data_IF_098539488224
#
_entry.id   IF_098539488224
#
_cell.length_a   1.000
_cell.length_b   1.000
_cell.length_c   1.000
_cell.angle_alpha   90.00
_cell.angle_beta   90.00
_cell.angle_gamma   90.00
#
_symmetry.space_group_name_H-M   'P 1'
#
loop_
_entity.id
_entity.type
_entity.pdbx_description
1 polymer ?
#
# COMPACT_ATOMS: atom_id res chain seq x y z
N UNK A 1 27.35 -38.60 0.06
CA UNK A 1 27.96 -37.61 1.23
C UNK A 1 26.60 -37.32 1.79
N UNK A 2 25.85 -38.41 2.61
CA UNK A 2 24.93 -38.64 3.53
C UNK A 2 24.50 -36.96 4.30
N UNK A 3 23.70 -36.10 3.87
CA UNK A 3 23.49 -35.27 4.65
C UNK A 3 23.05 -35.60 6.16
N UNK A 4 23.41 -35.18 7.26
CA UNK A 4 23.12 -35.53 8.63
C UNK A 4 22.11 -35.26 8.85
N UNK A 5 21.23 -35.77 9.44
CA UNK A 5 19.47 -35.43 10.13
C UNK A 5 19.31 -34.46 10.88
N UNK A 6 20.68 -34.01 11.66
CA UNK A 6 20.32 -33.09 12.78
C UNK A 6 21.03 -31.44 12.07
N UNK A 7 21.65 -31.22 11.01
CA UNK A 7 21.86 -30.50 9.80
C UNK A 7 20.31 -30.05 9.39
N UNK A 8 19.32 -31.17 8.88
CA UNK A 8 18.41 -30.32 8.74
C UNK A 8 17.07 -30.09 9.37
N UNK A 9 17.65 -30.34 10.69
CA UNK A 9 16.79 -30.11 11.40
C UNK A 9 16.94 -28.61 12.54
N UNK A 10 18.27 -28.51 12.50
CA UNK A 10 18.78 -27.15 13.05
C UNK A 10 18.41 -25.99 11.73
N UNK A 11 18.45 -26.22 10.26
CA UNK A 11 18.24 -25.63 9.44
C UNK A 11 16.16 -25.02 9.04
N UNK A 12 15.96 -25.98 9.55
CA UNK A 12 13.86 -25.35 9.69
C UNK A 12 14.09 -25.12 11.57
N UNK A 13 14.60 -25.34 11.85
CA UNK A 13 14.45 -24.36 13.53
C UNK A 13 15.05 -23.17 13.75
N UNK A 14 16.21 -23.20 12.39
CA UNK A 14 16.08 -21.46 12.51
C UNK A 14 15.90 -20.76 11.83
N UNK A 15 15.38 -21.71 10.59
CA UNK A 15 14.06 -20.69 9.50
C UNK A 15 13.23 -20.91 9.80
N UNK A 16 12.51 -21.34 10.57
CA UNK A 16 11.15 -21.60 11.90
C UNK A 16 11.46 -20.27 12.69
N UNK A 17 12.13 -19.81 13.50
CA UNK A 17 12.26 -18.96 14.01
C UNK A 17 12.43 -17.42 13.35
N UNK A 18 13.33 -17.18 12.57
CA UNK A 18 13.74 -16.24 11.79
C UNK A 18 12.26 -16.16 11.16
N UNK A 19 11.46 -16.56 10.48
CA UNK A 19 10.03 -16.58 10.16
C UNK A 19 9.15 -16.18 11.24
N UNK A 20 8.83 -16.97 12.16
CA UNK A 20 7.90 -16.21 13.32
C UNK A 20 8.65 -14.77 13.71
N UNK A 21 9.58 -14.37 13.84
CA UNK A 21 10.45 -13.25 14.36
C UNK A 21 9.86 -11.88 12.81
N UNK A 22 10.23 -12.32 11.68
CA UNK A 22 9.74 -11.29 10.69
C UNK A 22 8.06 -11.36 10.44
N UNK A 23 7.85 -12.15 11.02
CA UNK A 23 5.73 -12.42 10.82
C UNK A 23 5.65 -11.49 11.50
N UNK A 24 5.96 -11.19 12.95
CA UNK A 24 5.44 -10.37 14.18
C UNK A 24 6.23 -8.95 13.66
N UNK A 25 7.31 -8.89 12.90
CA UNK A 25 7.61 -7.20 12.22
C UNK A 25 6.59 -6.67 10.96
N UNK A 26 6.54 -7.50 10.22
CA UNK A 26 5.86 -7.30 9.35
C UNK A 26 3.91 -7.04 9.42
N UNK A 27 3.36 -7.61 10.83
CA UNK A 27 2.20 -7.42 11.26
C UNK A 27 1.70 -5.94 11.64
N UNK A 28 2.63 -5.19 11.74
CA UNK A 28 2.47 -4.17 12.34
C UNK A 28 2.23 -2.93 11.05
N UNK A 29 3.40 -3.07 10.01
CA UNK A 29 3.04 -2.43 8.91
C UNK A 29 1.59 -2.97 8.06
N UNK A 30 1.28 -4.06 8.21
CA UNK A 30 0.07 -4.72 7.40
C UNK A 30 -1.63 -4.16 8.43
N UNK A 31 -1.20 -3.91 9.23
CA UNK A 31 -2.27 -3.44 10.06
C UNK A 31 -2.74 -1.81 9.78
N UNK A 32 -1.30 -1.27 9.18
CA UNK A 32 -1.32 0.37 9.48
C UNK A 32 -2.05 0.51 7.76
N UNK A 33 -1.19 -0.35 7.05
CA UNK A 33 -2.00 -0.44 5.35
C UNK A 33 -3.33 -0.81 5.39
N UNK A 34 -4.00 -1.74 6.30
CA UNK A 34 -5.50 -2.21 5.91
C UNK A 34 -5.81 -1.08 6.54
N UNK A 35 -5.69 -0.58 7.49
CA UNK A 35 -6.39 0.85 7.90
C UNK A 35 -6.28 1.76 7.01
N UNK A 36 -5.40 2.18 6.79
CA UNK A 36 -5.19 3.21 5.63
C UNK A 36 -6.02 2.79 4.29
N UNK A 37 -5.93 1.54 3.61
CA UNK A 37 -6.80 1.34 2.24
C UNK A 37 -8.25 1.39 2.93
N UNK A 38 -8.69 1.01 3.77
CA UNK A 38 -9.84 1.43 4.10
C UNK A 38 -10.65 2.51 4.80
N UNK A 39 -9.67 3.41 4.97
CA UNK A 39 -9.82 4.94 5.50
C UNK A 39 -10.63 5.92 3.71
N UNK A 40 -8.96 5.54 2.77
CA UNK A 40 -8.67 5.97 2.07
C UNK A 40 -10.26 5.52 0.83
N UNK A 41 -10.41 4.20 1.10
CA UNK A 41 -11.96 3.37 0.36
C UNK A 41 -12.91 3.78 0.99
N UNK A 42 -13.06 4.38 2.11
CA UNK A 42 -14.38 5.36 2.55
C UNK A 42 -14.60 6.78 1.92
N UNK A 43 -13.11 7.42 1.95
CA UNK A 43 -12.74 8.97 1.56
C UNK A 43 -13.41 8.90 -0.29
N UNK A 44 -12.93 7.63 -0.57
CA UNK A 44 -13.61 7.77 -2.20
C UNK A 44 -15.03 7.46 -2.64
N UNK A 45 -15.85 6.72 -1.37
CA UNK A 45 -17.03 6.46 -1.05
C UNK A 45 -18.16 7.63 -1.08
N UNK A 46 -17.42 8.39 0.34
CA UNK A 46 -17.96 9.50 0.79
C UNK A 46 -17.93 11.12 -0.23
N UNK A 47 -16.59 10.43 -0.99
CA UNK A 47 -16.97 11.76 -2.38
C UNK A 47 -17.61 11.44 -3.36
N UNK A 48 -17.66 10.04 -3.48
CA UNK A 48 -18.54 9.96 -4.84
C UNK A 48 -20.31 10.13 -4.87
N UNK A 49 -20.65 9.49 -2.94
CA UNK A 49 -21.62 9.57 -2.59
C UNK A 49 -22.22 11.34 -2.05
N UNK A 50 -21.50 11.97 -2.06
CA UNK A 50 -21.95 13.20 -1.69
C UNK A 50 -21.96 14.44 -2.58
N UNK A 51 -23.30 14.46 -2.67
CA UNK A 51 -23.95 16.14 -3.62
C UNK A 51 -23.08 17.32 -3.52
N UNK A 52 -23.04 17.84 -1.93
CA UNK A 52 -22.29 18.48 -1.72
C UNK A 52 -20.66 19.28 -1.95
N UNK A 53 -19.73 17.78 -2.31
CA UNK A 53 -18.50 18.01 -2.32
C UNK A 53 -18.07 17.92 -4.17
N UNK A 54 -19.21 18.40 -4.68
CA UNK A 54 -18.76 18.67 -6.12
C UNK A 54 -17.43 19.25 -7.25
N UNK A 55 -17.13 20.05 -5.97
CA UNK A 55 -15.85 20.55 -6.20
C UNK A 55 -14.66 20.29 -7.27
N UNK A 56 -14.04 20.70 -8.09
CA UNK A 56 -12.79 19.85 -8.79
C UNK A 56 -12.00 19.27 -7.41
N UNK A 57 -11.76 20.29 -6.47
CA UNK A 57 -10.43 19.82 -5.93
C UNK A 57 -11.09 18.74 -4.67
N UNK A 58 -12.55 18.64 -4.26
CA UNK A 58 -13.13 16.90 -4.04
C UNK A 58 -12.95 16.10 -4.79
N UNK A 59 -12.77 15.89 -5.97
CA UNK A 59 -12.43 14.80 -7.19
C UNK A 59 -10.70 14.27 -7.46
N UNK A 60 -9.83 15.67 -6.95
CA UNK A 60 -8.45 15.35 -6.61
C UNK A 60 -8.07 14.75 -5.74
N UNK A 61 -8.79 15.50 -4.66
CA UNK A 61 -8.71 14.51 -2.83
C UNK A 61 -9.33 13.11 -2.99
N UNK A 62 -9.94 12.84 -3.90
CA UNK A 62 -10.65 11.11 -3.84
C UNK A 62 -9.77 10.59 -5.00
N UNK A 63 -9.50 10.87 -6.02
CA UNK A 63 -8.62 10.54 -6.74
C UNK A 63 -7.06 10.16 -6.38
N UNK A 64 -6.57 11.22 -5.40
CA UNK A 64 -5.59 10.75 -4.73
C UNK A 64 -5.78 9.63 -3.45
N UNK A 65 -6.74 9.98 -3.15
CA UNK A 65 -7.17 8.98 -2.13
C UNK A 65 -7.42 7.18 -2.69
N UNK A 66 -7.53 7.27 -4.35
CA UNK A 66 -7.30 5.97 -5.03
C UNK A 66 -6.36 5.62 -4.97
N UNK A 67 -5.42 6.82 -5.81
CA UNK A 67 -3.98 6.13 -5.95
C UNK A 67 -3.61 5.42 -4.36
N UNK A 68 -3.51 6.31 -3.22
CA UNK A 68 -3.12 5.56 -1.79
C UNK A 68 -3.33 4.52 -1.89
N UNK A 69 -4.95 4.16 -1.87
CA UNK A 69 -5.26 2.32 -1.58
C UNK A 69 -4.39 1.61 -2.70
N UNK A 70 -4.56 1.86 -3.82
CA UNK A 70 -3.48 1.22 -5.00
C UNK A 70 -2.17 1.32 -4.29
N UNK A 71 -1.50 1.86 -3.85
CA UNK A 71 0.26 1.62 -2.93
C UNK A 71 -0.57 0.88 -2.52
N UNK A 72 -1.12 0.56 -1.23
CA UNK A 72 -0.91 0.16 -0.05
C UNK A 72 -1.60 -1.54 -0.36
N UNK A 73 -2.16 -2.10 -1.74
CA UNK A 73 -2.94 -3.35 -1.76
C UNK A 73 -1.69 -4.04 -1.96
N UNK A 74 -0.83 -4.26 -3.05
CA UNK A 74 0.72 -4.96 -2.93
C UNK A 74 1.31 -4.90 -1.48
N UNK A 75 1.45 -4.47 -0.71
CA UNK A 75 1.85 -4.64 0.83
C UNK A 75 1.23 -5.76 1.27
N UNK A 76 -0.41 -5.41 1.01
CA UNK A 76 -1.33 -5.93 1.67
C UNK A 76 -1.02 -7.65 1.11
N UNK A 77 -1.25 -7.82 -0.30
CA UNK A 77 -0.69 -8.74 -1.22
C UNK A 77 0.40 -9.90 -0.78
N UNK A 78 1.32 -9.16 -0.49
CA UNK A 78 2.88 -9.32 -0.51
C UNK A 78 2.43 -10.27 0.85
N UNK A 79 2.21 -10.13 1.57
CA UNK A 79 1.89 -10.43 3.49
C UNK A 79 1.11 -11.62 3.09
N UNK A 80 0.00 -11.51 2.36
CA UNK A 80 -0.97 -12.92 2.16
C UNK A 80 -0.30 -14.08 1.38
N UNK A 81 0.47 -13.47 0.71
CA UNK A 81 1.65 -14.74 -0.41
C UNK A 81 2.60 -15.00 0.51
N UNK A 82 3.32 -14.45 1.37
CA UNK A 82 4.49 -14.84 2.13
C UNK A 82 3.65 -16.02 3.34
N UNK A 83 1.97 -15.71 3.67
CA UNK A 83 1.38 -16.86 4.78
C UNK A 83 1.22 -18.15 3.87
N UNK A 84 1.25 -18.11 2.52
CA UNK A 84 0.20 -19.10 1.91
C UNK A 84 1.58 -19.88 1.16
N UNK A 85 2.73 -18.99 0.53
CA UNK A 85 3.66 -19.91 -0.31
C UNK A 85 4.98 -19.24 0.12
N UNK A 86 6.09 -20.33 0.34
CA UNK A 86 7.52 -20.49 0.17
C UNK A 86 7.72 -21.15 -1.14
N UNK A 87 8.66 -20.85 -1.87
CA UNK A 87 9.00 -19.59 -1.99
C UNK A 87 8.16 -18.83 -3.05
N UNK A 88 8.18 -17.49 -3.19
CA UNK A 88 7.72 -16.46 -4.05
C UNK A 88 8.62 -16.10 -5.46
N UNK A 89 8.30 -16.25 -6.16
CA UNK A 89 8.89 -15.85 -7.59
C UNK A 89 9.58 -14.67 -7.84
N UNK A 90 10.77 -13.96 -7.81
CA UNK A 90 10.97 -13.23 -8.06
C UNK A 90 10.09 -12.07 -9.50
N UNK A 91 9.75 -12.66 -10.07
CA UNK A 91 8.63 -12.27 -11.24
C UNK A 91 7.39 -11.10 -10.82
N UNK A 92 6.65 -12.47 -9.76
CA UNK A 92 5.22 -11.89 -9.06
C UNK A 92 6.01 -10.58 -7.76
N UNK A 93 7.07 -10.64 -7.13
CA UNK A 93 7.60 -9.59 -6.49
C UNK A 93 8.31 -8.37 -6.78
N UNK A 94 8.27 -8.48 -8.15
CA UNK A 94 8.45 -7.36 -8.98
C UNK A 94 7.53 -6.23 -9.76
N UNK A 95 6.56 -7.40 -10.16
CA UNK A 95 5.27 -7.04 -9.95
C UNK A 95 4.58 -6.02 -9.20
N UNK A 96 5.12 -6.34 -7.76
CA UNK A 96 4.02 -5.58 -7.00
C UNK A 96 4.83 -4.62 -6.36
N UNK A 97 6.11 -4.87 -6.10
CA UNK A 97 6.99 -3.27 -6.65
C UNK A 97 6.58 -2.46 -7.34
N UNK A 98 6.28 -2.41 -8.62
CA UNK A 98 6.32 -1.99 -9.60
C UNK A 98 5.02 -1.22 -9.54
N UNK A 99 3.78 -1.88 -8.96
CA UNK A 99 2.40 -1.14 -9.09
C UNK A 99 2.70 -0.10 -7.21
N UNK A 100 3.49 -0.38 -6.50
CA UNK A 100 3.28 0.29 -5.54
C UNK A 100 3.88 1.46 -5.95
N UNK A 101 5.02 1.57 -6.47
CA UNK A 101 5.92 2.72 -7.14
C UNK A 101 5.14 3.62 -8.36
N UNK A 102 4.02 3.17 -9.11
CA UNK A 102 3.81 3.81 -9.58
C UNK A 102 2.18 4.88 -9.26
N UNK A 103 1.60 3.69 -7.89
CA UNK A 103 0.97 4.25 -7.07
C UNK A 103 1.36 5.66 -6.28
N UNK A 104 2.54 5.25 -5.99
CA UNK A 104 3.43 6.33 -4.98
C UNK A 104 3.60 7.41 -5.66
N UNK A 105 4.31 7.28 -7.09
CA UNK A 105 4.60 8.49 -7.55
C UNK A 105 3.63 9.32 -7.97
N UNK A 106 2.63 8.78 -8.60
CA UNK A 106 0.86 9.15 -9.09
C UNK A 106 0.33 10.15 -7.80
N UNK A 107 0.60 9.61 -6.03
CA UNK A 107 0.02 10.08 -5.57
C UNK A 107 0.68 11.35 -4.94
N UNK A 108 2.06 11.53 -5.25
CA UNK A 108 3.02 12.80 -5.16
C UNK A 108 2.99 13.93 -6.20
N UNK A 109 2.30 13.76 -7.24
CA UNK A 109 1.96 14.58 -8.31
C UNK A 109 0.77 15.20 -7.93
N UNK A 110 -0.20 14.76 -7.49
CA UNK A 110 -1.69 14.59 -7.79
C UNK A 110 -1.86 15.50 -6.03
N UNK A 111 -0.94 15.66 -5.00
CA UNK A 111 -0.23 16.29 -3.72
C UNK A 111 -0.17 17.56 -4.99
N UNK A 112 1.28 17.67 -5.54
CA UNK A 112 1.27 18.77 -5.77
C UNK A 112 0.29 20.09 -6.51
N UNK A 113 -0.84 18.70 -7.10
CA UNK A 113 -1.80 19.77 -8.01
C UNK A 113 -2.75 19.78 -7.20
N UNK A 114 -2.73 19.68 -6.04
CA UNK A 114 -4.03 20.17 -4.87
C UNK A 114 -3.55 21.17 -4.50
N UNK A 115 -1.99 21.27 -4.33
CA UNK A 115 -1.22 22.63 -3.73
C UNK A 115 -1.43 23.53 -4.54
N UNK A 116 -1.43 23.59 -5.77
CA UNK A 116 -1.40 24.67 -6.65
C UNK A 116 -2.78 24.79 -7.18
N UNK A 117 -4.04 24.04 -7.14
CA UNK A 117 -5.59 24.53 -6.78
C UNK A 117 -5.75 25.38 -5.59
N UNK A 118 -4.97 24.95 -4.63
CA UNK A 118 -5.67 25.79 -3.29
C UNK A 118 -4.63 27.62 -3.41
N UNK A 119 -3.49 27.24 -3.77
CA UNK A 119 -2.48 28.54 -4.22
C UNK A 119 -3.18 29.27 -4.90
N UNK A 120 -4.20 29.23 -6.21
CA UNK A 120 -4.68 29.87 -7.36
C UNK A 120 -5.91 30.17 -6.48
N UNK A 121 -6.81 29.81 -5.79
CA UNK A 121 -8.08 30.08 -4.88
C UNK A 121 -7.72 30.85 -4.09
N UNK A 122 -6.55 31.12 -3.32
CA UNK A 122 -6.15 31.95 -2.49
C UNK A 122 -5.35 33.34 -3.23
N UNK A 123 -4.90 33.53 -4.49
CA UNK A 123 -3.75 34.22 -5.10
C UNK A 123 -5.11 35.00 -5.98
N UNK A 124 -6.14 34.10 -6.15
CA UNK A 124 -7.28 34.91 -6.78
C UNK A 124 -8.55 34.42 -6.58
N UNK A 125 -8.98 35.10 -5.49
CA UNK A 125 -10.45 35.30 -5.01
C UNK A 125 -11.41 35.87 -6.09
N UNK A 126 -11.50 34.96 -6.97
CA UNK A 126 -12.30 35.32 -8.42
C UNK A 126 -13.78 35.02 -7.40
N UNK A 127 -14.73 35.94 -6.80
CA UNK A 127 -15.68 35.89 -5.97
C UNK A 127 -16.96 36.33 -7.23
#
# INVERSE_FOLDING_TARGET
>A
MLLLPDEIARNVTTDGVFAIRWSIVMAFPTLSNLLALWTNALLVAVTVFSKKLRSTCHFLIAFDAFCYAITRFPYFLSFLLVCIRHPIRLIDCSFLMTVALIGNRTSIFMMLFLGIERCVAVLFPIW
#
